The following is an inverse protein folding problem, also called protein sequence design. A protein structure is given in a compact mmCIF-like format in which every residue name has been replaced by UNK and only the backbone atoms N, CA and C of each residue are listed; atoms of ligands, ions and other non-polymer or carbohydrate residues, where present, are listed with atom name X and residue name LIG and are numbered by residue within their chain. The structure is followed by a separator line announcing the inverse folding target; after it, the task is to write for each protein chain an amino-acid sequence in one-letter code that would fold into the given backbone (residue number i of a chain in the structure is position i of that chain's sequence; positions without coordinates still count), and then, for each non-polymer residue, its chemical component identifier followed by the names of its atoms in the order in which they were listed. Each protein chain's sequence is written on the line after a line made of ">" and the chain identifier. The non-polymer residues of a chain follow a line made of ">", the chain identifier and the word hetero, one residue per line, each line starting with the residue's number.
data_IF_363781565211
#
_entry.id   IF_363781565211
#
_cell.length_a   1.000
_cell.length_b   1.000
_cell.length_c   1.000
_cell.angle_alpha   90.00
_cell.angle_beta   90.00
_cell.angle_gamma   90.00
#
_symmetry.space_group_name_H-M   'P 1'
#
loop_
_entity.id
_entity.type
_entity.pdbx_description
1 polymer ?
#
# COMPACT_ATOMS: atom_id res chain seq x y z
N UNK A 1 9.46 -40.48 21.13
CA UNK A 1 8.54 -41.31 19.46
C UNK A 1 7.42 -41.85 20.06
N UNK A 2 6.42 -41.82 19.88
CA UNK A 2 5.13 -42.61 20.48
C UNK A 2 4.53 -43.27 19.09
N UNK A 3 4.63 -44.46 18.68
CA UNK A 3 4.27 -44.61 17.24
C UNK A 3 2.62 -44.91 17.66
N UNK A 4 1.71 -44.30 17.06
CA UNK A 4 0.49 -44.75 17.06
C UNK A 4 0.09 -45.70 15.67
N UNK A 5 0.27 -46.86 16.42
CA UNK A 5 -0.28 -47.89 15.30
C UNK A 5 -2.14 -48.11 15.04
N UNK A 6 -2.07 -47.01 14.29
CA UNK A 6 -3.38 -46.97 13.84
C UNK A 6 -4.19 -48.85 12.98
N UNK A 7 -4.71 -49.34 13.90
CA UNK A 7 -5.53 -50.08 13.40
C UNK A 7 -6.12 -50.55 12.33
N UNK A 8 -5.25 -51.55 11.13
CA UNK A 8 -6.20 -51.34 10.17
C UNK A 8 -7.25 -52.34 10.21
N UNK A 9 -8.35 -51.68 9.72
CA UNK A 9 -9.65 -52.24 9.62
C UNK A 9 -9.53 -53.39 9.05
N UNK A 10 -10.03 -54.30 8.70
CA UNK A 10 -10.24 -56.10 8.23
C UNK A 10 -9.74 -55.66 6.38
N UNK A 11 -10.22 -54.48 5.71
CA UNK A 11 -10.26 -53.99 4.62
C UNK A 11 -8.92 -53.19 4.06
N UNK A 12 -7.91 -53.36 4.99
CA UNK A 12 -6.81 -52.75 4.56
C UNK A 12 -7.24 -51.19 4.73
N UNK A 13 -8.60 -50.14 5.33
CA UNK A 13 -8.22 -49.39 5.00
C UNK A 13 -8.17 -48.50 6.56
N UNK A 14 -7.32 -47.42 6.72
CA UNK A 14 -7.31 -46.75 8.08
C UNK A 14 -8.19 -45.99 8.50
N UNK A 15 -8.63 -46.50 10.24
CA UNK A 15 -9.54 -46.42 10.78
C UNK A 15 -9.40 -45.29 11.44
N UNK A 16 -9.43 -43.94 11.96
CA UNK A 16 -9.75 -43.02 12.64
C UNK A 16 -10.34 -43.05 13.62
N UNK A 17 -9.45 -42.96 14.91
CA UNK A 17 -9.79 -42.90 16.43
C UNK A 17 -9.77 -42.13 16.46
N UNK A 18 -11.50 -41.58 16.89
CA UNK A 18 -12.49 -40.42 17.28
C UNK A 18 -11.74 -39.38 18.49
N UNK A 19 -11.23 -40.59 20.07
CA UNK A 19 -11.10 -40.29 21.16
C UNK A 19 -9.61 -39.46 20.88
N UNK A 20 -8.46 -40.16 20.18
CA UNK A 20 -7.23 -39.35 19.47
C UNK A 20 -7.56 -37.94 19.24
N UNK A 21 -8.06 -37.90 17.98
CA UNK A 21 -8.49 -36.67 17.40
C UNK A 21 -9.11 -35.87 18.33
N UNK A 22 -10.16 -36.37 19.00
CA UNK A 22 -10.60 -35.42 20.24
C UNK A 22 -9.76 -34.94 21.07
N UNK A 23 -8.56 -35.11 21.59
CA UNK A 23 -7.67 -34.91 22.43
C UNK A 23 -6.91 -34.25 21.39
N UNK A 24 -6.46 -34.38 19.92
CA UNK A 24 -5.71 -33.42 19.81
C UNK A 24 -5.94 -32.17 19.17
N UNK A 25 -7.44 -32.04 18.88
CA UNK A 25 -8.33 -31.20 18.39
C UNK A 25 -8.08 -30.07 20.06
N UNK A 26 -8.44 -30.93 20.80
CA UNK A 26 -8.27 -29.86 22.34
C UNK A 26 -7.00 -29.61 22.80
N UNK A 27 -5.71 -30.26 22.28
CA UNK A 27 -4.26 -29.86 22.63
C UNK A 27 -4.13 -28.85 21.45
N UNK A 28 -4.74 -28.55 20.15
CA UNK A 28 -4.39 -27.72 18.91
C UNK A 28 -5.13 -26.38 19.69
N UNK A 29 -6.41 -26.25 20.43
CA UNK A 29 -7.32 -25.49 20.82
C UNK A 29 -6.50 -24.59 21.88
N UNK A 30 -6.11 -25.69 23.17
CA UNK A 30 -5.19 -24.76 24.06
C UNK A 30 -3.89 -23.98 23.60
N UNK A 31 -3.23 -24.82 22.47
CA UNK A 31 -2.33 -24.17 21.93
C UNK A 31 -2.62 -22.48 21.09
N UNK A 32 -3.26 -22.72 20.54
CA UNK A 32 -4.07 -21.67 20.50
C UNK A 32 -4.15 -20.54 21.43
N UNK A 33 -4.53 -20.62 22.28
CA UNK A 33 -4.94 -20.19 23.78
C UNK A 33 -4.02 -19.76 24.28
N UNK A 34 -2.86 -20.43 24.50
CA UNK A 34 -1.65 -20.04 25.18
C UNK A 34 -0.67 -19.35 24.24
N UNK A 35 -0.35 -19.67 22.90
CA UNK A 35 0.24 -18.68 21.91
C UNK A 35 -0.68 -17.08 21.54
N UNK A 36 -1.51 -17.06 21.95
CA UNK A 36 -2.54 -15.69 22.48
C UNK A 36 -1.63 -14.72 23.22
N UNK A 37 -1.04 -15.52 23.89
CA UNK A 37 0.05 -14.80 24.86
C UNK A 37 0.90 -13.65 23.85
N UNK A 38 0.23 -12.84 22.83
CA UNK A 38 0.82 -11.80 22.52
C UNK A 38 0.09 -10.19 23.50
N UNK A 39 1.24 -9.35 23.94
CA UNK A 39 1.26 -8.77 25.23
C UNK A 39 -0.02 -7.98 24.54
N UNK A 40 -1.28 -7.68 25.06
CA UNK A 40 -1.82 -6.42 24.80
C UNK A 40 -0.91 -5.29 25.11
N UNK A 41 -0.87 -4.17 24.20
CA UNK A 41 -0.17 -3.46 24.17
C UNK A 41 0.19 -2.60 25.43
N UNK A 42 0.96 -2.30 26.12
CA UNK A 42 0.76 -1.28 27.59
C UNK A 42 0.95 -0.56 27.50
N UNK A 43 1.09 0.32 26.28
CA UNK A 43 1.18 2.08 25.91
C UNK A 43 0.55 2.38 24.82
N UNK A 44 -0.49 3.04 24.44
CA UNK A 44 -0.99 3.91 22.84
C UNK A 44 -0.03 4.06 22.50
N UNK A 45 1.17 4.65 22.62
CA UNK A 45 2.35 5.31 22.04
C UNK A 45 3.14 4.11 21.71
N UNK A 46 3.46 3.19 22.01
CA UNK A 46 4.40 2.06 21.48
C UNK A 46 3.24 1.37 20.61
N UNK A 47 1.89 0.99 20.57
CA UNK A 47 1.36 1.19 19.41
C UNK A 47 1.53 1.74 18.54
N UNK A 48 1.43 2.72 18.51
CA UNK A 48 1.16 4.01 16.56
C UNK A 48 2.45 3.58 16.58
N UNK A 49 3.74 3.24 17.47
CA UNK A 49 5.13 3.14 17.14
C UNK A 49 5.42 2.17 15.93
N UNK A 50 4.97 1.03 16.68
CA UNK A 50 4.87 -0.40 15.86
C UNK A 50 4.01 -0.45 14.91
N UNK A 51 2.62 -0.26 14.45
CA UNK A 51 1.79 0.47 13.32
C UNK A 51 2.61 0.99 12.41
N UNK A 52 3.12 2.18 12.84
CA UNK A 52 4.32 3.04 11.87
C UNK A 52 5.25 2.31 10.97
N UNK A 53 6.09 1.49 11.89
CA UNK A 53 6.82 -0.07 11.53
C UNK A 53 5.96 -0.60 10.14
N UNK A 54 4.95 -0.92 10.73
CA UNK A 54 4.32 -2.03 9.48
C UNK A 54 3.97 -1.21 8.48
N UNK A 55 3.62 0.02 8.28
CA UNK A 55 3.05 0.62 7.46
C UNK A 55 3.81 0.81 6.52
N UNK A 56 5.42 1.45 7.04
CA UNK A 56 6.90 1.26 6.49
C UNK A 56 7.22 0.07 5.56
N UNK A 57 6.61 -1.05 5.86
CA UNK A 57 7.50 -2.25 5.75
C UNK A 57 6.39 -2.29 4.09
N UNK A 58 5.31 -2.12 4.01
CA UNK A 58 4.38 -2.07 3.30
C UNK A 58 4.81 -1.02 1.70
N UNK A 59 4.88 0.05 2.64
CA UNK A 59 5.96 0.68 1.28
C UNK A 59 6.72 0.44 0.52
N UNK A 60 7.80 0.07 1.34
CA UNK A 60 9.19 -0.86 0.88
C UNK A 60 8.97 -2.04 0.46
N UNK A 61 8.46 -3.47 -0.02
CA UNK A 61 7.77 -4.57 -0.07
C UNK A 61 6.87 -4.07 -1.82
N UNK A 62 6.79 -3.55 -2.44
CA UNK A 62 6.14 -3.04 -3.47
C UNK A 62 6.32 -3.67 -4.38
N UNK A 63 7.84 -4.36 -4.71
CA UNK A 63 7.81 -5.41 -5.26
C UNK A 63 8.89 -6.67 -4.77
N UNK A 64 8.22 -7.82 -4.89
CA UNK A 64 8.95 -8.92 -3.79
C UNK A 64 8.47 -10.07 -5.06
N UNK A 65 9.88 -10.42 -5.58
CA UNK A 65 9.63 -11.90 -6.54
C UNK A 65 9.95 -13.43 -5.78
N UNK A 66 9.12 -14.07 -5.23
CA UNK A 66 8.83 -15.73 -4.54
C UNK A 66 9.75 -16.34 -5.67
N UNK A 67 10.93 -16.79 -5.14
CA UNK A 67 11.53 -17.82 -5.51
C UNK A 67 10.80 -19.20 -4.81
N UNK A 68 9.59 -19.68 -5.67
CA UNK A 68 9.39 -20.92 -5.40
C UNK A 68 9.82 -22.14 -4.11
N UNK A 69 9.19 -21.79 -3.04
CA UNK A 69 9.09 -23.06 -2.10
C UNK A 69 7.47 -23.19 -1.83
N UNK A 70 7.30 -24.80 -1.81
CA UNK A 70 6.22 -25.47 -1.39
C UNK A 70 5.00 -24.85 -0.47
N UNK A 71 5.46 -23.32 -0.23
CA UNK A 71 5.32 -22.85 1.46
C UNK A 71 4.31 -21.37 0.59
N UNK A 72 3.71 -21.56 -1.00
CA UNK A 72 3.25 -20.88 -1.70
C UNK A 72 2.18 -20.29 -0.77
N UNK A 73 1.54 -21.27 -0.02
CA UNK A 73 0.03 -20.41 1.19
C UNK A 73 0.56 -18.85 2.11
N UNK A 74 1.96 -19.43 2.00
CA UNK A 74 2.43 -17.55 3.14
C UNK A 74 2.91 -16.32 2.40
N UNK A 75 2.53 -16.47 0.99
CA UNK A 75 3.06 -15.24 -0.03
C UNK A 75 2.04 -13.95 0.45
N UNK A 76 3.06 -13.05 1.35
CA UNK A 76 1.93 -12.08 1.71
C UNK A 76 1.83 -11.32 3.37
N UNK A 77 1.30 -9.98 3.32
CA UNK A 77 1.71 -9.37 4.51
C UNK A 77 0.97 -10.80 5.47
N UNK A 78 1.57 -11.31 6.85
CA UNK A 78 1.32 -11.56 7.94
C UNK A 78 0.68 -10.39 9.09
N UNK A 79 -0.80 -10.80 9.82
CA UNK A 79 -0.76 -10.31 11.29
C UNK A 79 -0.87 -11.15 12.53
N UNK A 80 -0.07 -11.17 12.82
CA UNK A 80 0.19 -11.61 14.34
C UNK A 80 -1.04 -12.04 15.07
N UNK A 81 -1.50 -10.80 15.42
CA UNK A 81 -2.84 -10.27 16.60
C UNK A 81 -4.00 -11.32 15.94
N UNK A 82 -4.21 -10.85 14.64
CA UNK A 82 -5.45 -11.89 13.76
C UNK A 82 -4.94 -13.39 13.44
N UNK A 83 -4.08 -13.77 13.11
CA UNK A 83 -3.55 -14.78 12.37
C UNK A 83 -3.77 -14.73 11.25
N UNK A 84 -3.81 -13.95 10.18
CA UNK A 84 -4.65 -13.88 8.84
C UNK A 84 -3.40 -13.04 8.03
N UNK A 85 -2.95 -13.82 6.56
CA UNK A 85 -2.18 -13.40 5.71
C UNK A 85 -3.04 -12.85 4.52
N UNK A 86 -2.60 -11.65 4.08
CA UNK A 86 -3.15 -10.54 3.06
C UNK A 86 -2.45 -10.61 1.88
N UNK A 87 -2.54 -10.88 0.32
CA UNK A 87 -1.70 -10.72 -0.41
C UNK A 87 -1.48 -9.81 -1.27
N UNK A 88 -2.47 -8.86 -0.84
CA UNK A 88 -2.80 -7.13 -1.34
C UNK A 88 -2.32 -5.83 0.13
N UNK A 89 -1.33 -5.20 -0.76
CA UNK A 89 -1.28 -4.05 0.56
C UNK A 89 -2.46 -3.55 0.92
N UNK A 90 -3.34 -3.58 0.21
CA UNK A 90 -4.89 -2.53 0.59
C UNK A 90 -5.56 -3.52 1.81
N UNK A 91 -5.62 -4.46 1.28
CA UNK A 91 -6.41 -5.31 2.40
C UNK A 91 -5.58 -5.69 3.56
N UNK A 92 -4.14 -5.63 3.68
CA UNK A 92 -3.81 -5.52 5.02
C UNK A 92 -3.76 -4.14 6.12
N UNK A 93 -3.60 -3.09 5.22
CA UNK A 93 -4.09 -1.62 6.19
C UNK A 93 -5.67 -1.76 5.75
N UNK A 94 -6.34 -1.77 5.46
CA UNK A 94 -7.65 -2.59 5.89
C UNK A 94 -8.40 -3.02 6.98
N UNK A 95 -7.23 -4.00 6.90
CA UNK A 95 -7.53 -4.82 7.99
C UNK A 95 -6.84 -4.31 9.23
N UNK A 96 -5.62 -3.68 9.27
CA UNK A 96 -5.16 -2.89 10.61
C UNK A 96 -6.13 -2.19 10.82
N UNK A 97 -7.05 -1.53 10.02
CA UNK A 97 -7.96 -0.30 10.63
C UNK A 97 -9.46 -1.32 10.88
N UNK A 98 -9.77 -2.29 10.75
CA UNK A 98 -10.57 -2.75 10.87
C UNK A 98 -11.17 -2.90 12.80
N UNK A 99 -12.25 -3.23 13.25
CA UNK A 99 -12.77 -2.82 14.85
C UNK A 99 -11.88 -4.60 15.36
N UNK A 100 -12.06 -5.60 14.74
CA UNK A 100 -11.42 -6.82 14.91
C UNK A 100 -10.21 -7.08 15.40
N UNK A 101 -9.22 -6.20 14.60
CA UNK A 101 -7.56 -5.99 14.75
C UNK A 101 -7.67 -4.98 15.76
N UNK A 102 -8.52 -3.78 15.94
CA UNK A 102 -7.92 -2.60 17.10
C UNK A 102 -8.85 -3.31 18.47
N UNK A 103 -9.83 -4.55 18.76
CA UNK A 103 -9.91 -4.67 20.23
C UNK A 103 -9.36 -5.60 20.42
N UNK A 104 -8.48 -6.90 19.28
CA UNK A 104 -7.42 -7.36 19.53
C UNK A 104 -6.11 -6.66 20.01
N UNK A 105 -5.97 -6.05 19.37
CA UNK A 105 -4.82 -4.94 19.68
C UNK A 105 -4.62 -4.60 20.88
N UNK A 106 -6.00 -4.47 22.10
CA UNK A 106 -6.35 -3.81 23.40
C UNK A 106 -6.50 -2.26 23.15
N UNK A 107 -6.66 -1.37 22.46
CA UNK A 107 -6.89 -0.07 21.83
C UNK A 107 -8.31 -0.18 21.76
N UNK A 108 -8.97 -0.12 22.66
CA UNK A 108 -10.20 -0.21 22.71
C UNK A 108 -11.22 1.01 22.56
N UNK A 109 -10.10 2.26 23.27
CA UNK A 109 -11.12 3.32 22.88
C UNK A 109 -10.33 4.73 22.02
N UNK A 110 -10.10 3.59 20.74
CA UNK A 110 -10.29 4.99 19.67
C UNK A 110 -11.39 5.02 18.88
N UNK A 111 -12.01 4.24 18.75
CA UNK A 111 -13.44 4.33 18.29
C UNK A 111 -14.49 4.89 18.73
N UNK A 112 -14.15 5.27 19.95
CA UNK A 112 -15.04 6.08 21.06
C UNK A 112 -14.68 7.97 20.41
N UNK A 113 -15.48 8.82 20.43
CA UNK A 113 -15.61 9.87 19.69
C UNK A 113 -15.35 10.60 20.83
N UNK A 114 -14.08 11.34 20.99
CA UNK A 114 -14.08 11.82 22.10
C UNK A 114 -14.17 13.39 21.80
N UNK A 115 -14.72 13.96 22.43
CA UNK A 115 -15.39 15.75 22.44
C UNK A 115 -14.22 16.08 22.79
N UNK A 116 -14.12 17.09 21.82
CA UNK A 116 -12.54 18.11 21.61
C UNK A 116 -13.31 19.48 22.09
N UNK A 117 -12.47 19.98 22.97
CA UNK A 117 -12.59 21.45 23.22
C UNK A 117 -11.26 22.31 22.70
N UNK A 118 -11.81 23.58 23.00
CA UNK A 118 -11.35 24.77 22.13
C UNK A 118 -9.64 24.76 22.32
N UNK A 119 -9.22 24.41 23.80
CA UNK A 119 -7.99 24.55 24.61
C UNK A 119 -7.39 23.36 23.97
N UNK A 120 -8.08 22.35 23.75
CA UNK A 120 -7.43 21.17 22.86
C UNK A 120 -7.01 21.57 21.97
N UNK A 121 -7.39 22.35 21.01
CA UNK A 121 -7.15 22.57 19.59
C UNK A 121 -5.99 23.80 19.67
N UNK A 122 -5.85 24.81 20.70
CA UNK A 122 -4.90 25.32 20.72
C UNK A 122 -3.28 24.82 21.17
N UNK A 123 -3.59 23.91 22.00
CA UNK A 123 -2.53 23.15 22.16
C UNK A 123 -1.82 22.45 20.87
N UNK A 124 -3.00 21.66 19.93
CA UNK A 124 -2.15 20.89 19.12
C UNK A 124 -2.15 21.74 18.21
N UNK A 125 -2.68 23.00 17.86
CA UNK A 125 -2.01 23.78 16.72
C UNK A 125 -0.49 24.69 17.31
N UNK A 126 -0.20 24.74 18.41
CA UNK A 126 1.23 24.94 19.16
C UNK A 126 1.78 24.11 19.14
N UNK A 127 2.12 22.81 19.21
CA UNK A 127 2.96 21.77 18.69
C UNK A 127 3.14 21.45 17.21
N UNK A 128 2.12 21.75 16.90
CA UNK A 128 2.16 21.46 14.95
C UNK A 128 3.29 22.78 14.57
N UNK A 129 3.15 23.80 15.23
CA UNK A 129 3.71 25.15 14.89
C UNK A 129 5.19 24.49 15.41
N UNK A 130 5.38 24.05 16.40
CA UNK A 130 6.89 23.66 16.88
C UNK A 130 7.64 22.71 16.08
N UNK A 131 6.55 21.52 15.79
CA UNK A 131 7.42 20.67 14.29
C UNK A 131 7.62 21.14 13.45
N UNK A 132 6.73 22.22 12.95
CA UNK A 132 6.99 22.52 11.45
C UNK A 132 8.37 23.54 11.34
N UNK A 133 8.30 24.52 12.86
CA UNK A 133 9.68 25.00 13.00
C UNK A 133 10.79 24.05 12.94
N UNK A 134 10.90 23.13 13.52
CA UNK A 134 11.99 21.84 13.85
C UNK A 134 12.51 21.52 12.54
N UNK A 135 11.36 20.99 11.37
CA UNK A 135 11.30 20.64 10.58
C UNK A 135 12.05 21.77 9.93
N UNK A 136 11.76 22.92 9.09
CA UNK A 136 11.90 23.84 8.76
C UNK A 136 13.70 24.34 8.78
N UNK A 137 14.01 24.30 10.40
CA UNK A 137 14.76 24.28 11.16
C UNK A 137 16.17 23.27 10.52
N UNK A 138 15.94 22.24 9.94
CA UNK A 138 16.54 21.21 9.87
C UNK A 138 17.16 21.29 8.58
N UNK A 139 18.69 21.56 8.08
CA UNK A 139 19.21 22.22 7.26
C UNK A 139 18.71 20.68 6.06
N UNK A 140 18.93 19.38 6.14
CA UNK A 140 18.42 18.38 5.49
C UNK A 140 16.86 18.40 4.92
N UNK A 141 16.32 19.06 5.31
CA UNK A 141 14.84 18.86 5.07
C UNK A 141 14.53 19.94 4.09
N UNK A 142 14.92 21.07 3.86
CA UNK A 142 15.56 22.06 3.04
C UNK A 142 15.92 21.62 1.55
N UNK A 143 16.80 21.22 1.37
CA UNK A 143 17.74 20.75 0.62
C UNK A 143 16.72 19.55 0.12
N UNK A 144 16.42 18.60 0.36
CA UNK A 144 14.76 17.63 0.15
C UNK A 144 13.95 18.14 -0.47
N UNK A 145 13.23 19.71 -0.20
CA UNK A 145 12.36 20.52 -0.38
C UNK A 145 13.23 21.40 -1.92
N UNK A 146 13.58 21.72 -1.90
CA UNK A 146 14.47 22.55 -2.79
C UNK A 146 14.75 21.00 -3.88
N UNK A 147 15.54 20.21 -4.19
CA UNK A 147 15.79 19.24 -4.54
C UNK A 147 14.45 18.49 -5.79
N UNK A 148 13.38 18.54 -4.62
CA UNK A 148 11.62 17.57 -5.18
C UNK A 148 11.11 19.18 -6.19
N UNK A 149 11.18 20.31 -5.35
CA UNK A 149 10.85 21.20 -6.56
C UNK A 149 11.67 21.32 -7.97
N UNK A 150 13.07 21.26 -7.72
CA UNK A 150 13.77 21.15 -8.84
C UNK A 150 13.41 20.27 -9.90
N UNK A 151 12.97 18.80 -9.36
CA UNK A 151 12.96 17.56 -10.03
C UNK A 151 11.34 17.32 -10.74
N UNK A 152 10.43 18.33 -10.31
CA UNK A 152 9.31 19.02 -10.52
C UNK A 152 9.28 20.04 -11.80
N UNK A 153 9.89 21.01 -11.59
CA UNK A 153 10.21 22.15 -12.51
C UNK A 153 11.01 21.51 -13.74
N UNK A 154 12.33 20.22 -13.73
CA UNK A 154 12.94 20.13 -14.73
C UNK A 154 11.86 19.25 -15.52
N UNK A 155 10.74 18.60 -14.70
CA UNK A 155 9.72 17.45 -15.33
C UNK A 155 8.97 18.63 -16.26
N UNK A 156 8.58 19.62 -15.40
CA UNK A 156 7.88 20.37 -16.53
C UNK A 156 8.58 20.78 -17.80
N UNK A 157 9.41 21.50 -17.75
CA UNK A 157 10.45 21.81 -18.36
C UNK A 157 10.36 21.45 -20.01
N UNK A 158 11.00 19.89 -19.17
CA UNK A 158 11.29 18.67 -20.19
C UNK A 158 9.60 18.43 -21.32
N UNK A 159 8.64 18.59 -20.62
CA UNK A 159 7.24 18.40 -21.51
C UNK A 159 7.22 19.73 -22.15
N UNK A 160 7.60 20.98 -21.70
CA UNK A 160 7.41 22.19 -22.46
C UNK A 160 8.29 22.42 -23.94
N UNK A 161 9.40 21.64 -23.28
CA UNK A 161 10.41 21.61 -24.77
C UNK A 161 9.94 20.33 -25.64
N UNK A 162 9.74 19.19 -24.81
CA UNK A 162 9.02 17.95 -26.01
C UNK A 162 7.73 18.89 -26.93
N UNK A 163 6.77 19.66 -26.56
CA UNK A 163 5.35 20.37 -26.72
C UNK A 163 5.87 21.24 -28.00
N UNK A 164 6.99 22.17 -27.35
CA UNK A 164 7.77 22.75 -28.39
C UNK A 164 7.94 22.58 -29.68
N UNK A 165 9.22 21.11 -29.75
CA UNK A 165 9.28 20.57 -30.71
C UNK A 165 8.54 19.66 -31.45
N UNK A 166 7.55 19.32 -31.09
CA UNK A 166 6.51 18.64 -31.64
C UNK A 166 5.14 19.41 -32.42
N UNK A 167 5.32 21.40 -31.78
CA UNK A 167 4.94 22.43 -32.69
C UNK A 167 6.01 22.37 -33.83
N UNK A 168 7.21 22.59 -33.51
CA UNK A 168 8.37 23.06 -34.94
C UNK A 168 8.02 22.19 -35.73
N UNK A 169 8.63 20.57 -35.17
CA UNK A 169 7.92 19.46 -36.65
C UNK A 169 6.76 19.29 -37.34
N UNK A 170 5.46 20.07 -36.93
CA UNK A 170 4.60 20.41 -37.28
C UNK A 170 4.64 21.49 -38.53
N UNK A 171 5.06 22.12 -37.72
CA UNK A 171 5.50 23.43 -38.59
C UNK A 171 6.17 23.33 -39.97
N UNK A 172 7.21 22.76 -39.98
CA UNK A 172 8.14 22.03 -40.78
C UNK A 172 7.51 21.30 -41.68
N UNK A 173 7.03 20.18 -41.34
CA UNK A 173 5.82 19.69 -42.16
C UNK A 173 4.92 20.39 -42.98
N UNK A 174 4.69 21.31 -42.35
CA UNK A 174 3.64 22.11 -43.41
C UNK A 174 4.38 22.82 -44.15
N UNK A 175 5.30 23.72 -43.63
CA UNK A 175 5.83 24.62 -44.65
C UNK A 175 6.70 23.75 -46.11
N UNK A 176 7.04 22.46 -45.66
CA UNK A 176 7.25 21.70 -46.61
C UNK A 176 6.56 20.78 -47.30
N UNK A 177 5.00 21.10 -46.95
CA UNK A 177 4.14 20.36 -47.84
C UNK A 177 3.51 21.79 -48.67
N UNK A 178 3.55 22.81 -48.04
CA UNK A 178 3.04 24.21 -48.96
C UNK A 178 3.74 24.57 -49.70
N UNK A 179 5.38 24.64 -49.52
CA UNK A 179 6.01 25.15 -50.42
C UNK A 179 6.80 24.06 -51.84
N UNK A 180 5.72 23.36 -51.93
CA UNK A 180 5.80 22.24 -53.22
C UNK A 180 4.49 22.34 -54.34
N UNK A 181 3.44 22.89 -53.81
CA UNK A 181 2.35 23.11 -54.42
C UNK A 181 1.48 23.75 -54.56
N UNK A 182 0.91 24.34 -55.87
CA UNK A 182 0.41 25.60 -55.99
C UNK A 182 -1.12 25.31 -54.98
N UNK A 183 -1.63 26.16 -53.83
CA UNK A 183 -2.81 25.92 -52.92
C UNK A 183 -4.08 25.96 -53.56
N UNK A 184 -4.09 26.01 -55.17
CA UNK A 184 -5.19 26.05 -55.65
C UNK A 184 -5.65 24.44 -56.39
N UNK A 185 -4.80 24.15 -56.82
CA UNK A 185 -4.88 22.62 -57.40
C UNK A 185 -4.82 21.73 -56.44
N UNK A 186 -4.23 21.96 -54.98
CA UNK A 186 -4.08 21.04 -53.62
C UNK A 186 -6.28 20.80 -53.09
N UNK A 187 -6.06 22.66 -52.98
CA UNK A 187 -7.46 22.37 -52.33
C UNK A 187 -8.38 22.10 -53.19
N UNK A 188 -8.33 21.84 -55.01
CA UNK A 188 -9.56 20.76 -55.38
C UNK A 188 -9.12 20.02 -55.71
N UNK A 189 -7.92 19.25 -55.71
CA UNK A 189 -7.86 17.52 -55.37
C UNK A 189 -8.16 16.96 -53.86
N UNK A 190 -7.96 17.88 -52.79
CA UNK A 190 -9.00 17.57 -51.93
C UNK A 190 -9.90 17.95 -51.00
N UNK A 191 -10.69 18.33 -52.03
CA UNK A 191 -12.15 18.41 -51.90
C UNK A 191 -12.28 19.06 -51.45
N UNK A 192 -11.66 20.64 -51.58
CA UNK A 192 -12.08 21.80 -50.28
C UNK A 192 -12.55 22.86 -50.95
N UNK A 193 -12.89 23.18 -52.29
CA UNK A 193 -13.01 23.79 -52.95
C UNK A 193 -15.12 24.12 -53.41
N UNK A 194 -15.61 23.77 -52.46
CA UNK A 194 -17.21 23.80 -52.22
C UNK A 194 -17.82 23.76 -51.38
N UNK A 195 -17.70 24.27 -49.96
CA UNK A 195 -18.37 24.30 -48.90
C UNK A 195 -18.80 25.76 -48.96
N UNK A 196 -20.25 25.89 -49.17
CA UNK A 196 -20.82 27.68 -49.45
C UNK A 196 -20.69 28.21 -48.47
N UNK A 197 -21.01 30.09 -49.03
CA UNK A 197 -21.50 30.67 -48.08
C UNK A 197 -22.43 30.58 -46.75
#
# INVERSE_FOLDING_TARGET
>A
MSNSNSAKSDFGRKTWDEDEYAEKAKARREQRLTNDKYSKVTSLDEFYKDRSKRVKQVDTYSSSNLVSSDKAKYAGFHCELCHRTFRDNLAYLSHLNEKEHLTKSGVSGLHTLKKYTVADVKKRLGYLREKVKEINSNPQNENNIRSSHEIQDERLERRRKKRQERRQKRKNMSEKLTNGLDTKELQTLMGFSNFGS
#
